data_IF_082047468430
#
_entry.id   IF_082047468430
#
_cell.length_a   1.000
_cell.length_b   1.000
_cell.length_c   1.000
_cell.angle_alpha   90.00
_cell.angle_beta   90.00
_cell.angle_gamma   90.00
#
_symmetry.space_group_name_H-M   'P 1'
#
loop_
_entity.id
_entity.type
_entity.pdbx_description
1 polymer ?
#
# COMPACT_ATOMS: atom_id res chain seq x y z
N UNK A 1 66.56 -0.42 -33.08
CA UNK A 1 65.30 -0.19 -31.70
C UNK A 1 64.26 -0.37 -31.48
N UNK A 2 63.36 -1.15 -31.45
CA UNK A 2 62.00 -1.00 -31.47
C UNK A 2 61.28 -0.61 -30.38
N UNK A 3 60.19 0.21 -30.52
CA UNK A 3 59.82 0.84 -29.39
C UNK A 3 58.56 0.25 -29.39
N UNK A 4 58.37 -0.17 -28.00
CA UNK A 4 57.21 -0.77 -27.67
C UNK A 4 56.25 0.42 -27.26
N UNK A 5 55.28 0.98 -27.86
CA UNK A 5 54.24 1.51 -27.29
C UNK A 5 53.33 0.85 -26.64
N UNK A 6 53.45 1.25 -25.28
CA UNK A 6 52.23 0.69 -24.78
C UNK A 6 50.91 1.67 -24.30
N UNK A 7 50.09 1.25 -24.99
CA UNK A 7 48.45 1.60 -24.72
C UNK A 7 47.85 1.71 -23.59
N UNK A 8 48.35 2.95 -22.55
CA UNK A 8 46.98 2.82 -21.61
C UNK A 8 45.63 3.24 -22.31
N UNK A 9 44.85 2.25 -21.69
CA UNK A 9 43.46 1.88 -21.79
C UNK A 9 43.05 3.15 -20.69
N UNK A 10 42.76 3.70 -20.66
CA UNK A 10 41.64 4.94 -19.16
C UNK A 10 40.74 3.73 -18.51
N UNK A 11 41.18 3.44 -17.27
CA UNK A 11 40.05 2.84 -16.41
C UNK A 11 39.01 4.34 -15.89
N UNK A 12 37.94 3.42 -17.01
CA UNK A 12 36.64 3.80 -16.67
C UNK A 12 36.08 4.09 -15.41
N UNK A 13 36.60 4.70 -14.56
CA UNK A 13 35.57 4.08 -13.14
C UNK A 13 33.95 4.38 -13.22
N UNK A 14 33.47 3.29 -13.74
CA UNK A 14 31.87 3.43 -12.89
C UNK A 14 31.86 3.99 -11.92
N UNK A 15 31.16 5.12 -11.65
CA UNK A 15 30.61 5.93 -10.67
C UNK A 15 29.56 4.76 -10.18
N UNK A 16 30.11 4.54 -9.13
CA UNK A 16 29.41 3.27 -8.34
C UNK A 16 28.17 3.84 -7.39
N UNK A 17 27.57 4.72 -7.63
CA UNK A 17 26.38 5.34 -6.79
C UNK A 17 25.40 4.05 -6.82
N UNK A 18 24.36 4.19 -6.25
CA UNK A 18 22.95 3.61 -6.37
C UNK A 18 22.35 3.93 -6.83
N UNK A 19 21.63 3.72 -7.68
CA UNK A 19 20.05 4.27 -8.61
C UNK A 19 19.41 4.32 -6.89
N UNK A 20 19.14 6.23 -6.98
CA UNK A 20 18.17 6.61 -6.14
C UNK A 20 16.65 6.70 -6.44
N UNK A 21 16.10 5.97 -5.70
CA UNK A 21 14.37 5.50 -5.79
C UNK A 21 13.61 6.34 -4.49
N UNK A 22 12.48 7.33 -5.24
CA UNK A 22 11.92 7.67 -4.10
C UNK A 22 10.34 7.15 -4.69
N UNK A 23 9.31 6.80 -3.73
CA UNK A 23 8.16 6.59 -3.64
C UNK A 23 7.43 7.33 -3.27
N UNK A 24 6.39 7.34 -3.47
CA UNK A 24 4.67 8.79 -3.26
C UNK A 24 4.69 7.91 -1.36
N UNK A 25 5.05 6.81 -1.02
CA UNK A 25 4.15 6.57 0.29
C UNK A 25 5.02 5.38 0.96
N UNK A 26 5.13 4.64 2.03
CA UNK A 26 5.59 3.86 2.88
C UNK A 26 5.63 2.23 2.88
N UNK A 27 4.40 1.90 2.29
CA UNK A 27 4.02 0.50 1.55
C UNK A 27 4.49 0.26 0.35
N UNK A 28 4.63 0.50 -0.75
CA UNK A 28 5.28 0.86 -1.49
C UNK A 28 7.19 0.85 -1.72
N UNK A 29 7.05 2.35 -0.30
CA UNK A 29 8.70 1.76 -0.15
C UNK A 29 9.48 0.93 -0.05
N UNK A 30 8.85 -0.01 0.85
CA UNK A 30 9.05 -1.49 1.45
C UNK A 30 8.87 -2.52 0.24
N UNK A 31 7.89 -2.57 -0.14
CA UNK A 31 7.92 -3.75 -1.67
C UNK A 31 9.35 -3.42 -2.49
N UNK A 32 9.36 -2.01 -2.64
CA UNK A 32 10.27 -1.71 -4.11
C UNK A 32 11.83 -2.03 -3.00
N UNK A 33 12.08 -1.93 -1.63
CA UNK A 33 13.28 -2.32 -0.92
C UNK A 33 13.66 -3.53 -0.94
N UNK A 34 12.64 -4.35 -0.36
CA UNK A 34 12.56 -5.86 -0.69
C UNK A 34 13.25 -6.26 -2.21
N UNK A 35 12.69 -5.79 -3.00
CA UNK A 35 13.16 -6.03 -4.52
C UNK A 35 14.68 -5.23 -5.06
N UNK A 36 14.68 -4.00 -4.40
CA UNK A 36 16.49 -3.77 -4.34
C UNK A 36 17.43 -4.70 -3.74
N UNK A 37 16.86 -5.41 -2.99
CA UNK A 37 18.32 -5.49 -1.36
C UNK A 37 18.90 -4.30 -0.95
N UNK A 38 20.32 -4.54 -1.29
CA UNK A 38 21.39 -3.74 -1.26
C UNK A 38 21.91 -2.66 -2.87
N UNK A 39 21.09 -2.84 -3.58
CA UNK A 39 21.45 -2.07 -4.91
C UNK A 39 21.23 -0.63 -5.38
N UNK A 40 19.97 -0.86 -4.71
CA UNK A 40 19.35 0.49 -4.92
C UNK A 40 18.94 1.18 -3.78
N UNK A 41 18.86 2.29 -3.88
CA UNK A 41 18.54 3.27 -2.51
C UNK A 41 17.09 3.86 -2.44
N UNK A 42 16.13 3.43 -1.79
CA UNK A 42 14.89 3.54 -1.97
C UNK A 42 14.54 4.54 -0.46
N UNK A 43 13.39 5.24 -0.81
CA UNK A 43 12.98 6.27 0.13
C UNK A 43 11.74 7.04 -0.11
N UNK A 44 10.72 7.09 1.00
CA UNK A 44 9.49 7.58 0.80
C UNK A 44 9.05 8.79 0.92
N UNK A 45 8.16 9.74 0.04
CA UNK A 45 8.12 10.89 0.77
C UNK A 45 7.45 10.81 1.69
N UNK A 46 5.94 10.16 2.06
CA UNK A 46 4.94 10.56 3.30
C UNK A 46 6.39 9.37 4.30
N UNK A 47 6.00 10.21 5.28
CA UNK A 47 6.61 9.25 6.93
C UNK A 47 5.94 8.25 7.19
N UNK A 48 6.45 7.26 8.03
CA UNK A 48 5.71 6.17 8.56
C UNK A 48 4.54 6.66 9.54
N UNK A 49 2.90 6.10 9.72
CA UNK A 49 2.18 6.65 10.41
C UNK A 49 0.96 7.66 9.54
N UNK A 50 1.38 8.35 8.52
CA UNK A 50 1.03 9.61 7.95
C UNK A 50 -0.91 9.25 6.83
N UNK A 51 -1.56 9.81 7.08
CA UNK A 51 -1.98 9.59 6.16
C UNK A 51 -1.68 10.08 4.49
N UNK A 52 -2.43 9.66 3.40
CA UNK A 52 -1.50 9.44 2.53
C UNK A 52 -2.41 9.87 1.47
N UNK A 53 -3.94 10.47 1.79
CA UNK A 53 -5.20 10.83 0.74
C UNK A 53 -5.06 12.47 0.26
N UNK A 54 -4.53 13.19 2.38
CA UNK A 54 -4.68 14.77 2.03
C UNK A 54 -3.03 15.12 2.16
N UNK A 55 -2.13 14.11 1.96
CA UNK A 55 -1.08 14.24 2.11
C UNK A 55 -0.63 15.71 1.83
N UNK A 56 0.24 16.76 2.87
CA UNK A 56 0.48 17.76 1.98
C UNK A 56 2.54 17.87 1.73
N UNK A 57 2.93 17.90 0.87
CA UNK A 57 4.14 17.77 0.90
C UNK A 57 4.82 19.07 1.28
N UNK A 58 6.26 18.78 1.76
CA UNK A 58 7.06 19.69 2.51
C UNK A 58 7.96 20.33 1.45
N UNK A 59 9.21 21.62 1.38
CA UNK A 59 10.05 21.33 0.37
C UNK A 59 10.78 20.42 0.48
N UNK A 60 11.32 19.68 1.41
CA UNK A 60 12.13 18.60 1.68
C UNK A 60 11.61 17.40 0.74
N UNK A 61 10.35 17.36 0.46
CA UNK A 61 10.33 16.51 0.36
C UNK A 61 10.24 16.60 -1.68
N UNK A 62 10.13 17.78 -1.93
CA UNK A 62 10.17 18.36 -3.56
C UNK A 62 11.70 17.97 -3.42
N UNK A 63 12.64 18.17 -3.01
CA UNK A 63 14.05 18.47 -3.01
C UNK A 63 14.37 17.06 -3.19
N UNK A 64 14.05 15.99 -2.51
CA UNK A 64 14.35 14.60 -2.17
C UNK A 64 13.49 14.06 -3.98
N UNK A 65 12.41 14.44 -4.19
CA UNK A 65 12.39 13.74 -5.44
C UNK A 65 12.38 14.05 -6.50
N UNK A 66 13.69 15.47 -6.89
CA UNK A 66 13.99 16.12 -7.73
C UNK A 66 16.02 15.07 -7.90
N UNK A 67 15.84 15.19 -6.91
CA UNK A 67 17.56 14.31 -7.21
C UNK A 67 17.18 12.76 -6.72
N UNK A 68 15.74 12.48 -7.07
CA UNK A 68 15.62 10.75 -7.35
C UNK A 68 16.02 10.45 -9.06
N UNK A 69 16.08 8.94 -9.22
CA UNK A 69 16.64 8.74 -10.58
C UNK A 69 15.02 7.91 -11.55
N UNK A 70 14.71 7.72 -10.30
CA UNK A 70 13.35 6.85 -10.38
C UNK A 70 12.29 7.58 -9.51
N UNK A 71 10.69 7.96 -9.45
CA UNK A 71 9.84 8.14 -8.98
C UNK A 71 8.99 6.83 -9.16
N UNK A 72 8.37 6.19 -7.94
CA UNK A 72 7.56 4.92 -7.98
C UNK A 72 6.25 5.54 -7.67
N UNK A 73 5.20 5.42 -8.27
CA UNK A 73 3.85 6.08 -8.00
C UNK A 73 2.60 4.75 -7.79
N UNK A 74 1.63 5.02 -7.13
CA UNK A 74 0.64 4.20 -6.75
C UNK A 74 -0.16 4.50 -8.25
N UNK A 75 -1.01 5.74 -8.36
CA UNK A 75 -2.28 6.11 -9.27
C UNK A 75 -3.38 5.91 -8.58
N UNK A 76 -3.79 5.70 -9.46
CA UNK A 76 -5.88 5.24 -9.37
C UNK A 76 -6.13 6.92 -8.33
N UNK A 77 -5.45 7.65 -8.80
CA UNK A 77 -5.74 9.08 -8.16
C UNK A 77 -5.63 9.39 -6.36
N UNK A 78 -4.45 8.76 -5.96
CA UNK A 78 -4.19 8.05 -4.98
C UNK A 78 -3.26 9.83 -4.59
N UNK A 79 -2.75 10.14 -5.71
CA UNK A 79 -1.79 10.97 -5.60
C UNK A 79 -1.95 12.32 -6.18
N UNK A 80 -3.49 12.73 -5.86
CA UNK A 80 -3.57 14.10 -6.70
C UNK A 80 -2.97 15.40 -5.70
N UNK A 81 -2.46 15.34 -4.51
CA UNK A 81 -1.66 16.20 -3.69
C UNK A 81 -0.55 16.20 -4.96
N UNK A 82 0.40 15.42 -5.08
CA UNK A 82 1.62 15.44 -5.87
C UNK A 82 1.53 15.65 -7.43
N UNK A 83 0.57 15.57 -8.21
CA UNK A 83 0.43 16.27 -9.34
C UNK A 83 0.59 17.52 -9.79
N UNK A 84 0.52 18.62 -8.84
CA UNK A 84 1.17 19.97 -8.91
C UNK A 84 2.94 19.95 -8.93
N UNK A 85 3.18 18.75 -8.25
CA UNK A 85 4.70 18.54 -8.48
C UNK A 85 5.53 18.08 -9.07
N UNK A 86 4.68 16.98 -9.99
CA UNK A 86 5.18 16.53 -11.17
C UNK A 86 5.35 17.12 -12.30
N UNK A 87 4.65 18.07 -12.49
CA UNK A 87 5.01 19.14 -13.29
C UNK A 87 6.30 19.81 -13.40
N UNK A 88 6.90 19.53 -12.17
CA UNK A 88 8.56 20.63 -11.95
C UNK A 88 9.62 19.44 -11.69
N UNK A 89 8.99 18.18 -12.07
CA UNK A 89 9.81 16.88 -12.14
C UNK A 89 10.10 16.48 -13.39
N UNK A 90 9.70 17.16 -14.30
CA UNK A 90 9.52 16.72 -15.78
C UNK A 90 11.14 15.92 -16.11
N UNK A 91 11.88 15.91 -15.81
CA UNK A 91 13.71 15.61 -15.38
C UNK A 91 13.77 13.94 -15.32
N UNK A 92 12.49 13.76 -13.72
CA UNK A 92 12.52 12.57 -13.41
C UNK A 92 11.96 11.15 -13.69
N UNK A 93 12.62 10.06 -14.16
CA UNK A 93 11.26 9.34 -14.50
C UNK A 93 9.96 8.69 -13.21
N UNK A 94 9.23 9.05 -13.84
CA UNK A 94 8.08 8.18 -13.07
C UNK A 94 6.98 6.91 -13.42
N UNK A 95 7.34 6.14 -12.71
CA UNK A 95 5.96 4.81 -12.67
C UNK A 95 5.00 4.81 -12.09
N UNK A 96 3.88 4.30 -13.16
CA UNK A 96 2.18 4.10 -12.37
C UNK A 96 2.78 2.27 -11.71
N UNK A 97 2.59 2.09 -10.84
CA UNK A 97 2.77 0.52 -9.99
C UNK A 97 1.59 -0.17 -10.28
N UNK A 98 0.41 0.47 -10.48
CA UNK A 98 -0.88 0.06 -10.76
C UNK A 98 -1.13 0.14 -12.04
N UNK A 99 -0.65 0.16 -12.98
CA UNK A 99 -0.42 0.27 -14.52
C UNK A 99 -1.09 -1.85 -14.40
N UNK A 100 -2.16 -2.26 -15.58
CA UNK A 100 -2.32 -3.79 -15.47
C UNK A 100 -3.29 -3.99 -14.76
N UNK A 101 -3.66 -3.61 -13.10
CA UNK A 101 -4.80 -3.90 -12.58
C UNK A 101 -6.20 -3.18 -13.13
N UNK A 102 -7.38 -3.95 -12.46
CA UNK A 102 -8.11 -3.65 -12.96
C UNK A 102 -9.20 -3.05 -11.90
N UNK A 103 -9.02 -1.64 -11.96
CA UNK A 103 -9.49 -0.88 -10.54
C UNK A 103 -10.83 -1.36 -10.12
N UNK A 104 -11.15 -1.38 -9.02
CA UNK A 104 -12.56 -1.62 -7.86
C UNK A 104 -13.13 -0.13 -8.09
N UNK A 105 -14.18 -0.08 -8.43
CA UNK A 105 -15.09 1.27 -8.30
C UNK A 105 -15.23 2.23 -6.97
N UNK A 106 -15.28 2.62 -6.43
CA UNK A 106 -15.89 3.34 -5.00
C UNK A 106 -17.33 3.46 -5.05
N UNK A 107 -18.17 2.70 -4.31
CA UNK A 107 -19.61 2.67 -4.30
C UNK A 107 -20.36 3.54 -3.63
N UNK A 108 -20.17 3.89 -2.74
CA UNK A 108 -20.51 5.46 -2.42
C UNK A 108 -20.40 6.25 -1.72
N UNK A 109 -21.00 7.53 -2.01
CA UNK A 109 -20.43 9.09 -1.63
C UNK A 109 -19.62 9.91 -2.42
N UNK A 110 -19.50 11.00 -2.41
CA UNK A 110 -18.53 11.99 -3.40
C UNK A 110 -17.66 11.46 -4.20
N UNK A 111 -17.19 10.23 -4.03
CA UNK A 111 -16.23 9.22 -4.80
C UNK A 111 -16.87 8.47 -5.52
N UNK A 112 -18.20 8.08 -5.15
CA UNK A 112 -18.81 7.34 -6.06
C UNK A 112 -18.60 7.27 -7.59
N UNK A 113 -17.98 6.02 -8.29
CA UNK A 113 -18.18 5.37 -9.22
C UNK A 113 -16.42 6.12 -9.86
N UNK A 114 -15.39 6.42 -9.27
CA UNK A 114 -14.14 6.92 -8.86
C UNK A 114 -12.99 5.85 -8.47
N UNK A 115 -12.01 5.01 -9.37
CA UNK A 115 -11.32 4.31 -8.94
C UNK A 115 -10.91 4.32 -7.15
N UNK A 116 -11.21 3.06 -6.44
CA UNK A 116 -10.66 2.98 -5.21
C UNK A 116 -8.80 2.64 -5.73
N UNK A 117 -8.01 3.56 -4.99
CA UNK A 117 -6.60 3.41 -4.64
C UNK A 117 -6.05 2.21 -4.35
N UNK A 118 -6.54 1.71 -2.91
CA UNK A 118 -6.03 0.65 -2.07
C UNK A 118 -5.57 -0.65 -2.98
N UNK A 119 -5.11 -1.00 -4.17
CA UNK A 119 -4.99 -2.10 -4.65
C UNK A 119 -3.61 -2.67 -4.41
N UNK A 120 -2.88 -2.33 -3.41
CA UNK A 120 -1.74 -3.00 -2.45
C UNK A 120 -2.50 -4.42 -1.64
N UNK A 121 -3.61 -4.01 -1.21
CA UNK A 121 -4.22 -5.21 -0.21
C UNK A 121 -4.73 -6.45 -0.90
N UNK A 122 -4.96 -6.29 -2.13
CA UNK A 122 -5.04 -7.71 -3.11
C UNK A 122 -3.83 -8.21 -3.09
N UNK A 123 -4.04 -9.48 -2.91
CA UNK A 123 -2.64 -10.53 -2.88
C UNK A 123 -2.35 -10.86 -4.60
N UNK A 124 -3.28 -10.71 -5.34
CA UNK A 124 -3.06 -10.68 -6.41
C UNK A 124 -2.38 -9.94 -7.54
N UNK A 125 -3.17 -8.17 -6.83
CA UNK A 125 -2.39 -6.95 -7.32
C UNK A 125 -1.27 -7.00 -6.62
N UNK A 126 -0.72 -7.04 -5.64
CA UNK A 126 0.50 -7.23 -5.23
C UNK A 126 1.65 -8.03 -6.08
N UNK A 127 1.46 -8.87 -6.38
CA UNK A 127 2.13 -9.79 -7.95
C UNK A 127 2.70 -8.56 -9.04
N UNK A 128 1.53 -7.72 -9.61
CA UNK A 128 1.79 -7.11 -10.55
C UNK A 128 2.25 -5.62 -9.98
N UNK A 129 2.03 -5.24 -8.77
CA UNK A 129 3.06 -3.99 -7.84
C UNK A 129 4.21 -4.51 -8.14
N UNK A 130 5.02 -5.71 -7.51
CA UNK A 130 6.12 -6.33 -7.50
C UNK A 130 6.84 -6.31 -9.20
N UNK A 131 6.20 -6.50 -10.49
CA UNK A 131 6.25 -7.46 -11.83
C UNK A 131 6.81 -5.45 -12.27
N UNK A 132 6.19 -4.54 -11.99
CA UNK A 132 5.98 -3.17 -12.56
C UNK A 132 7.09 -3.06 -11.98
N UNK A 133 7.80 -2.68 -10.78
CA UNK A 133 8.45 -2.31 -10.11
C UNK A 133 9.92 -2.90 -10.55
N UNK A 134 9.91 -4.52 -10.57
CA UNK A 134 11.01 -5.39 -11.32
C UNK A 134 11.03 -4.12 -12.88
N UNK A 135 10.27 -4.34 -13.76
CA UNK A 135 10.41 -4.06 -15.24
C UNK A 135 10.63 -2.32 -15.10
N UNK A 136 10.78 -1.65 -14.37
CA UNK A 136 10.82 0.05 -13.85
C UNK A 136 12.44 -0.28 -13.20
N UNK A 137 13.28 -1.12 -12.68
CA UNK A 137 14.23 -1.41 -12.33
C UNK A 137 15.15 -1.95 -13.17
N UNK A 138 14.87 -2.60 -13.90
CA UNK A 138 15.53 -3.12 -14.85
C UNK A 138 15.87 -2.45 -16.32
N UNK A 139 14.72 -1.13 -16.40
CA UNK A 139 15.16 -0.42 -17.31
C UNK A 139 15.97 0.63 -17.24
N UNK A 140 15.85 1.37 -15.04
CA UNK A 140 16.62 2.20 -15.11
C UNK A 140 17.76 1.97 -14.43
N UNK A 141 18.22 0.39 -14.34
CA UNK A 141 19.56 0.06 -13.71
C UNK A 141 19.46 -1.76 -14.35
N UNK A 142 19.71 -1.77 -15.34
CA UNK A 142 19.84 -2.83 -16.09
C UNK A 142 20.93 -3.98 -15.88
N UNK A 143 22.22 -3.66 -15.08
CA UNK A 143 23.36 -3.89 -14.52
C UNK A 143 22.85 -5.13 -13.30
N UNK A 144 22.11 -4.69 -12.61
CA UNK A 144 21.10 -5.58 -11.26
C UNK A 144 19.72 -6.14 -11.95
N UNK A 145 19.92 -6.44 -13.17
CA UNK A 145 18.57 -6.83 -13.45
C UNK A 145 18.35 -8.20 -12.99
N UNK A 146 19.32 -8.92 -12.59
CA UNK A 146 19.47 -10.32 -11.71
C UNK A 146 18.86 -10.17 -10.48
N UNK A 147 19.07 -9.33 -9.89
CA UNK A 147 18.89 -9.30 -8.56
C UNK A 147 17.54 -8.99 -8.00
N UNK A 148 17.24 -8.07 -9.36
CA UNK A 148 15.66 -7.39 -9.16
C UNK A 148 14.75 -8.98 -9.32
N UNK A 149 15.32 -9.68 -10.38
CA UNK A 149 14.22 -10.97 -10.62
C UNK A 149 14.31 -11.93 -9.34
N UNK A 150 15.46 -12.10 -8.77
CA UNK A 150 15.43 -13.06 -7.71
C UNK A 150 14.72 -13.20 -6.39
N UNK A 151 15.10 -11.62 -6.37
CA UNK A 151 14.99 -11.05 -5.09
C UNK A 151 12.95 -10.57 -5.21
N UNK A 152 12.66 -10.33 -6.35
CA UNK A 152 11.05 -10.41 -6.33
C UNK A 152 10.30 -11.65 -6.22
N UNK A 153 10.59 -12.70 -7.16
CA UNK A 153 10.65 -14.19 -7.13
C UNK A 153 10.43 -14.79 -5.36
N UNK A 154 11.40 -14.88 -4.62
CA UNK A 154 11.33 -14.91 -3.58
C UNK A 154 10.27 -14.30 -2.66
N UNK A 155 10.11 -12.74 -2.65
CA UNK A 155 9.46 -11.97 -2.01
C UNK A 155 7.79 -12.36 -2.39
N UNK A 156 7.67 -12.39 -3.79
CA UNK A 156 6.26 -13.06 -4.05
C UNK A 156 5.58 -14.51 -3.51
N UNK A 157 7.08 -15.15 -3.13
CA UNK A 157 6.91 -16.66 -2.38
C UNK A 157 6.42 -16.45 -1.12
N UNK A 158 7.13 -15.27 -0.08
CA UNK A 158 6.67 -14.94 0.80
C UNK A 158 5.19 -14.17 1.54
N UNK A 159 4.70 -13.58 0.22
CA UNK A 159 3.68 -13.08 0.80
C UNK A 159 2.60 -14.22 0.50
N UNK A 160 2.91 -14.50 -0.86
CA UNK A 160 1.54 -15.77 -1.15
C UNK A 160 1.95 -16.72 0.59
N UNK A 161 2.95 -16.80 0.64
CA UNK A 161 2.78 -18.26 1.74
C UNK A 161 2.26 -17.36 3.39
N UNK A 162 2.63 -16.26 3.53
CA UNK A 162 2.15 -15.37 4.62
C UNK A 162 0.69 -15.36 4.55
N UNK A 163 -0.21 -14.54 3.55
CA UNK A 163 -1.40 -14.65 3.42
C UNK A 163 -2.19 -15.25 2.72
N UNK A 164 -1.66 -16.40 2.17
CA UNK A 164 -3.34 -17.50 1.67
C UNK A 164 -3.68 -18.17 2.68
N UNK A 165 -2.97 -18.63 4.33
CA UNK A 165 -3.32 -19.64 5.28
C UNK A 165 -4.12 -18.81 5.41
N UNK A 166 -3.87 -17.19 6.00
CA UNK A 166 -5.24 -16.59 6.59
C UNK A 166 -6.50 -16.28 5.95
N UNK A 167 -5.99 -16.31 4.49
CA UNK A 167 -7.53 -16.09 3.97
C UNK A 167 -7.78 -17.50 3.70
N UNK A 168 -7.11 -18.44 3.99
CA UNK A 168 -8.04 -19.86 3.63
C UNK A 168 -8.77 -20.26 5.31
N UNK A 169 -8.36 -19.61 6.39
CA UNK A 169 -8.50 -19.51 7.54
C UNK A 169 -10.41 -18.60 7.55
N UNK A 170 -10.06 -17.61 6.90
CA UNK A 170 -10.99 -16.45 6.39
C UNK A 170 -12.40 -16.89 6.01
N UNK A 171 -12.06 -17.62 4.67
CA UNK A 171 -12.86 -19.03 4.03
C UNK A 171 -13.33 -19.95 4.64
N UNK A 172 -13.29 -20.20 5.47
CA UNK A 172 -14.13 -21.16 6.25
C UNK A 172 -15.41 -20.74 7.21
N UNK A 173 -15.32 -19.58 7.70
CA UNK A 173 -15.85 -18.49 8.34
C UNK A 173 -17.27 -18.53 7.26
N UNK A 174 -18.29 -19.22 8.17
CA UNK A 174 -19.96 -18.88 7.00
C UNK A 174 -20.26 -17.74 6.43
N UNK A 175 -20.39 -17.26 4.83
CA UNK A 175 -20.08 -16.29 4.39
C UNK A 175 -21.50 -15.17 4.55
N UNK A 176 -22.34 -15.33 5.44
CA UNK A 176 -23.11 -14.68 6.30
C UNK A 176 -22.91 -13.79 7.30
N UNK A 177 -21.13 -14.52 8.11
CA UNK A 177 -20.56 -13.58 9.02
C UNK A 177 -19.42 -13.08 8.77
N UNK A 178 -19.32 -13.34 7.14
CA UNK A 178 -17.94 -12.89 6.57
C UNK A 178 -18.30 -10.96 5.44
N UNK A 179 -18.19 -10.07 7.59
CA UNK A 179 -18.26 -9.06 7.23
C UNK A 179 -16.88 -8.12 7.31
N UNK A 180 -16.55 -6.92 6.80
CA UNK A 180 -15.40 -6.42 7.38
C UNK A 180 -15.67 -5.14 7.16
N UNK A 181 -16.66 -4.79 8.16
CA UNK A 181 -16.46 -2.95 8.95
C UNK A 181 -15.61 -2.32 9.35
N UNK A 182 -15.49 -1.15 8.39
CA UNK A 182 -14.22 -0.04 8.44
C UNK A 182 -14.21 1.10 8.91
N UNK A 183 -13.47 2.33 8.85
CA UNK A 183 -13.53 3.27 9.18
C UNK A 183 -13.57 4.04 7.64
N UNK A 184 -12.85 3.53 6.77
CA UNK A 184 -12.54 3.97 5.91
C UNK A 184 -12.82 2.63 4.47
N UNK A 185 -13.76 2.88 3.09
CA UNK A 185 -13.52 1.99 2.30
C UNK A 185 -11.99 1.25 1.40
N UNK A 186 -11.32 0.94 1.98
CA UNK A 186 -9.90 1.06 1.71
C UNK A 186 -9.18 -0.63 1.50
N UNK A 187 -10.59 -1.48 2.14
CA UNK A 187 -10.23 -2.62 2.18
C UNK A 187 -11.09 -3.66 0.74
N UNK A 188 -11.50 -3.17 -0.53
CA UNK A 188 -12.42 -3.48 -0.93
C UNK A 188 -11.75 -5.03 -1.86
N UNK A 189 -10.62 -4.35 -1.95
CA UNK A 189 -9.54 -5.52 -2.84
C UNK A 189 -9.50 -6.68 -2.12
N UNK A 190 -8.56 -6.95 -0.68
CA UNK A 190 -9.02 -7.65 -0.14
C UNK A 190 -10.41 -8.02 0.49
N UNK A 191 -11.16 -7.47 0.44
CA UNK A 191 -12.19 -8.03 0.66
C UNK A 191 -13.13 -8.65 -0.39
N UNK A 192 -12.92 -8.49 -1.58
CA UNK A 192 -13.17 -9.34 -2.99
C UNK A 192 -12.11 -10.63 -2.77
N UNK A 193 -10.57 -10.52 -2.59
CA UNK A 193 -10.01 -11.88 -2.41
C UNK A 193 -10.32 -12.53 -1.84
N UNK A 194 -11.08 -12.50 -0.40
CA UNK A 194 -11.47 -12.99 0.86
C UNK A 194 -12.97 -13.25 0.86
N UNK A 195 -13.43 -13.34 -0.20
CA UNK A 195 -14.81 -13.40 -0.62
C UNK A 195 -15.49 -13.13 0.11
N UNK A 196 -15.67 -11.72 1.46
CA UNK A 196 -16.32 -10.87 2.45
C UNK A 196 -17.00 -10.03 1.75
N UNK A 197 -18.22 -9.85 2.85
CA UNK A 197 -18.81 -8.09 2.44
C UNK A 197 -17.90 -7.21 2.95
N UNK A 198 -18.67 -5.75 2.33
CA UNK A 198 -17.56 -4.66 3.13
C UNK A 198 -18.88 -3.72 3.34
N UNK A 199 -18.54 -3.04 4.55
CA UNK A 199 -19.38 -1.75 5.29
C UNK A 199 -18.16 -0.70 5.78
N UNK A 200 -18.43 0.36 5.55
CA UNK A 200 -16.82 1.22 5.63
C UNK A 200 -18.00 2.75 6.07
N UNK A 201 -17.34 3.73 7.29
CA UNK A 201 -17.97 4.35 7.62
C UNK A 201 -18.19 6.04 6.55
N UNK A 202 -16.84 5.89 6.06
CA UNK A 202 -16.64 7.18 5.00
C UNK A 202 -15.67 5.96 3.48
N UNK A 203 -16.08 6.72 2.61
CA UNK A 203 -15.03 6.52 1.24
C UNK A 203 -14.12 6.10 1.23
N UNK A 204 -13.18 7.59 1.18
CA UNK A 204 -12.02 8.08 1.26
C UNK A 204 -11.59 8.93 2.72
N UNK A 205 -10.52 8.76 3.24
CA UNK A 205 -9.64 9.88 4.49
C UNK A 205 -9.42 11.33 3.52
N UNK A 206 -10.37 12.11 2.94
CA UNK A 206 -10.18 13.23 2.72
C UNK A 206 -10.23 14.51 3.63
N UNK A 207 -10.47 13.97 5.08
CA UNK A 207 -10.25 15.02 5.84
C UNK A 207 -11.77 14.95 6.66
N UNK A 208 -12.64 14.54 6.08
CA UNK A 208 -14.24 14.59 6.50
C UNK A 208 -14.74 12.98 7.00
N UNK A 209 -14.49 13.04 8.64
CA UNK A 209 -14.95 12.00 9.24
C UNK A 209 -16.12 11.45 9.34
N UNK A 210 -16.68 10.85 8.01
CA UNK A 210 -18.09 10.16 8.88
C UNK A 210 -19.40 10.82 9.16
N UNK A 211 -20.20 11.69 7.91
CA UNK A 211 -21.55 12.16 8.71
C UNK A 211 -22.39 11.41 9.54
N UNK A 212 -22.98 11.88 10.83
CA UNK A 212 -24.07 11.18 11.38
C UNK A 212 -24.84 10.21 10.53
N UNK A 213 -25.67 10.54 9.82
CA UNK A 213 -25.67 9.61 8.60
C UNK A 213 -25.50 8.80 8.34
N UNK A 214 -24.05 8.64 7.72
CA UNK A 214 -23.29 7.50 7.58
C UNK A 214 -23.11 6.46 8.55
N UNK A 215 -22.78 7.14 9.41
CA UNK A 215 -22.88 6.42 10.87
C UNK A 215 -24.01 5.58 11.45
N UNK A 216 -24.84 6.15 11.04
CA UNK A 216 -26.06 5.52 11.71
C UNK A 216 -26.54 4.54 10.65
N UNK A 217 -26.40 4.79 8.96
CA UNK A 217 -26.41 3.81 8.51
C UNK A 217 -25.62 2.70 8.45
N UNK A 218 -24.66 2.44 8.85
CA UNK A 218 -23.63 1.57 9.64
C UNK A 218 -24.15 0.52 10.31
N UNK A 219 -24.38 1.27 11.91
CA UNK A 219 -24.96 1.05 12.98
C UNK A 219 -26.15 0.20 11.86
N UNK A 220 -27.07 0.55 11.86
CA UNK A 220 -28.57 -0.24 11.03
C UNK A 220 -28.20 -0.95 10.82
N UNK A 221 -27.20 -1.47 9.62
CA UNK A 221 -26.97 -2.74 8.92
C UNK A 221 -26.08 -3.52 10.08
N UNK A 222 -24.73 -2.85 10.86
CA UNK A 222 -24.21 -3.70 11.88
C UNK A 222 -25.47 -4.90 12.84
N UNK A 223 -26.38 -4.41 13.21
CA UNK A 223 -27.67 -4.85 14.10
C UNK A 223 -28.18 -5.89 12.95
N UNK A 224 -28.65 -5.34 11.89
CA UNK A 224 -29.47 -6.36 10.65
C UNK A 224 -28.90 -7.57 10.69
N UNK A 225 -27.24 -7.68 10.46
CA UNK A 225 -26.68 -8.53 10.18
C UNK A 225 -26.19 -9.65 10.89
N UNK A 226 -26.22 -8.65 12.57
CA UNK A 226 -25.82 -9.04 13.17
C UNK A 226 -23.99 -9.82 13.47
N UNK A 227 -23.35 -8.49 12.90
CA UNK A 227 -21.87 -8.50 12.19
C UNK A 227 -21.14 -8.48 14.11
N UNK A 228 -20.44 -9.40 13.79
CA UNK A 228 -19.75 -10.08 15.34
C UNK A 228 -18.29 -8.66 15.51
N UNK A 229 -17.40 -7.96 14.55
CA UNK A 229 -17.03 -7.12 14.89
C UNK A 229 -16.97 -5.94 13.75
N UNK A 230 -16.54 -4.35 14.18
CA UNK A 230 -16.11 -3.40 13.63
C UNK A 230 -14.54 -2.89 13.76
N UNK A 231 -13.93 -2.67 12.51
CA UNK A 231 -12.37 -2.05 13.13
C UNK A 231 -12.45 -0.81 12.42
N UNK A 232 -11.09 -0.50 12.38
CA UNK A 232 -10.88 0.67 11.59
C UNK A 232 -9.11 1.53 11.88
N UNK A 233 -9.08 1.83 10.97
CA UNK A 233 -7.29 1.61 10.13
C UNK A 233 -6.40 2.81 11.07
N UNK A 234 -5.47 2.48 11.07
CA UNK A 234 -4.36 2.97 11.94
C UNK A 234 -4.19 4.25 11.85
N UNK A 235 -4.07 4.97 10.67
CA UNK A 235 -4.25 6.48 10.44
C UNK A 235 -5.30 7.07 10.82
N UNK A 236 -6.25 6.99 11.21
CA UNK A 236 -7.49 7.90 11.76
C UNK A 236 -8.14 7.34 12.96
N UNK A 237 -8.87 7.90 13.45
CA UNK A 237 -9.09 8.55 14.93
C UNK A 237 -10.51 6.87 14.94
N UNK A 238 -9.73 6.12 15.98
CA UNK A 238 -10.50 4.56 16.23
C UNK A 238 -11.83 5.02 16.98
N UNK A 239 -12.18 6.64 17.28
CA UNK A 239 -13.44 6.17 17.98
C UNK A 239 -14.56 6.43 17.15
N UNK A 240 -15.24 6.71 16.28
CA UNK A 240 -16.48 6.69 15.46
C UNK A 240 -16.16 5.15 15.41
N UNK A 241 -15.93 4.05 15.16
CA UNK A 241 -15.66 2.58 15.12
C UNK A 241 -16.29 2.04 16.25
N UNK A 242 -15.18 2.07 17.67
CA UNK A 242 -15.74 1.94 18.81
C UNK A 242 -16.80 2.64 19.14
N UNK A 243 -17.18 3.35 19.19
CA UNK A 243 -19.09 4.36 19.30
C UNK A 243 -19.66 2.93 18.18
N UNK A 244 -19.92 2.59 17.02
CA UNK A 244 -20.36 1.84 16.24
C UNK A 244 -20.53 0.57 17.09
N UNK A 245 -19.43 -0.04 17.59
CA UNK A 245 -19.57 -1.22 18.35
C UNK A 245 -19.97 -1.02 19.81
N UNK A 246 -20.52 -0.23 20.14
CA UNK A 246 -20.68 0.65 21.59
C UNK A 246 -22.35 0.22 21.31
N UNK A 247 -22.95 1.06 20.30
CA UNK A 247 -24.08 0.73 19.74
C UNK A 247 -24.85 0.10 19.71
N UNK A 248 -24.03 -1.07 18.43
CA UNK A 248 -24.68 -2.12 18.14
C UNK A 248 -24.61 -3.59 19.06
N UNK A 249 -23.46 -3.07 20.16
CA UNK A 249 -23.44 -4.50 20.96
C UNK A 249 -21.80 -5.34 20.19
N UNK A 250 -21.64 -4.93 18.92
CA UNK A 250 -20.78 -5.70 18.37
C UNK A 250 -18.80 -5.42 19.09
N UNK A 251 -17.97 -6.44 18.53
CA UNK A 251 -16.90 -5.90 19.43
C UNK A 251 -16.38 -5.03 19.39
N UNK A 252 -15.47 -4.21 19.34
CA UNK A 252 -14.25 -3.62 18.49
C UNK A 252 -13.18 -4.69 18.23
N UNK A 253 -12.96 -5.18 17.26
CA UNK A 253 -12.09 -6.12 16.56
C UNK A 253 -10.74 -5.48 16.55
N UNK A 254 -10.36 -4.39 16.75
CA UNK A 254 -9.04 -4.06 16.67
C UNK A 254 -8.74 -2.93 15.76
N UNK A 255 -7.37 -3.03 15.34
CA UNK A 255 -6.81 -1.67 14.54
C UNK A 255 -6.31 -2.67 13.45
N UNK A 256 -6.40 -1.64 12.18
CA UNK A 256 -6.13 -2.60 10.86
C UNK A 256 -5.19 -1.49 10.19
N UNK A 257 -4.12 -2.01 9.56
CA UNK A 257 -2.81 -1.12 8.77
C UNK A 257 -3.80 -1.28 6.84
N UNK A 258 -3.61 -0.35 6.43
CA UNK A 258 -3.44 0.19 5.15
C UNK A 258 -2.32 0.98 4.42
N UNK A 259 -2.56 2.25 4.74
CA UNK A 259 -2.06 3.71 4.05
C UNK A 259 -0.37 3.63 4.88
N UNK A 260 -0.19 3.10 5.49
CA UNK A 260 1.44 3.71 6.64
C UNK A 260 1.74 2.59 7.24
N UNK A 261 2.86 1.82 6.82
CA UNK A 261 3.66 1.36 7.75
C UNK A 261 4.10 2.10 8.93
N UNK A 262 4.50 1.63 9.81
CA UNK A 262 5.12 1.37 11.13
C UNK A 262 6.27 1.86 11.33
N UNK A 263 7.79 2.72 12.67
CA UNK A 263 8.75 2.29 12.84
C UNK A 263 8.87 1.32 12.67
N UNK A 264 10.44 0.89 12.87
CA UNK A 264 10.98 -0.55 12.68
C UNK A 264 10.56 -1.36 14.55
N UNK A 265 9.97 -0.68 15.56
CA UNK A 265 9.64 -1.13 16.81
C UNK A 265 8.37 -1.51 16.73
N UNK A 266 7.09 -0.87 15.61
CA UNK A 266 5.97 -0.93 15.69
C UNK A 266 5.26 -2.17 15.06
N UNK A 267 4.05 -2.34 15.20
CA UNK A 267 3.50 -3.95 14.73
C UNK A 267 3.37 -3.81 13.34
N UNK A 268 3.74 -2.96 12.19
CA UNK A 268 3.55 -3.29 10.95
C UNK A 268 4.86 -2.57 10.34
N UNK A 269 6.44 -2.93 10.95
CA UNK A 269 7.40 -2.32 9.87
C UNK A 269 7.74 -2.51 8.45
N UNK A 270 6.75 -3.29 8.14
CA UNK A 270 7.23 -3.82 6.61
C UNK A 270 5.51 -4.58 6.14
N UNK A 271 5.56 -4.06 4.44
CA UNK A 271 3.95 -4.55 3.82
C UNK A 271 3.97 -5.86 4.35
N UNK A 272 4.96 -6.97 4.17
CA UNK A 272 4.41 -8.49 4.54
C UNK A 272 3.80 -8.19 6.31
N UNK A 273 4.30 -7.47 7.05
CA UNK A 273 3.84 -7.49 8.70
C UNK A 273 2.45 -6.91 8.14
N UNK A 274 2.12 -5.94 7.40
CA UNK A 274 1.15 -5.07 7.24
C UNK A 274 -0.17 -5.96 6.65
N UNK A 275 -0.09 -6.89 5.70
CA UNK A 275 -0.25 -7.86 4.93
C UNK A 275 -1.26 -9.05 6.26
N UNK A 276 -0.21 -9.86 6.57
CA UNK A 276 0.05 -10.42 7.96
C UNK A 276 -1.23 -9.85 9.00
N UNK A 277 -0.78 -9.22 9.67
CA UNK A 277 -1.07 -8.35 10.64
C UNK A 277 -3.04 -8.01 10.91
N UNK A 278 -2.80 -7.36 9.74
CA UNK A 278 -4.26 -6.96 8.89
C UNK A 278 -4.97 -8.34 8.82
N UNK A 279 -4.70 -9.37 8.49
CA UNK A 279 -5.32 -10.52 8.05
C UNK A 279 -6.04 -11.13 9.32
N UNK A 280 -4.87 -11.11 9.92
CA UNK A 280 -5.00 -11.67 11.44
C UNK A 280 -5.75 -11.26 12.27
N UNK A 281 -5.95 -9.66 12.28
CA UNK A 281 -7.01 -9.05 13.36
C UNK A 281 -7.89 -9.10 12.69
N UNK A 282 -8.24 -9.19 11.54
CA UNK A 282 -9.27 -9.54 10.72
C UNK A 282 -10.57 -11.31 11.26
N UNK A 283 -9.34 -12.23 11.30
CA UNK A 283 -9.76 -13.60 11.63
C UNK A 283 -10.53 -13.42 12.79
N UNK A 284 -9.20 -12.86 13.58
CA UNK A 284 -9.66 -13.04 15.33
C UNK A 284 -10.86 -11.95 15.69
N UNK A 285 -10.97 -11.37 14.92
CA UNK A 285 -12.20 -10.39 15.48
C UNK A 285 -13.52 -10.85 14.27
N UNK A 286 -13.52 -11.94 13.39
CA UNK A 286 -14.73 -12.79 12.87
C UNK A 286 -14.70 -13.85 13.76
N UNK A 287 -13.90 -14.52 14.68
CA UNK A 287 -14.10 -15.66 15.02
C UNK A 287 -14.36 -15.54 16.78
N UNK A 288 -14.66 -14.49 17.04
CA UNK A 288 -15.06 -14.17 18.54
C UNK A 288 -16.50 -14.46 18.93
#
# INVERSE_FOLDING_TARGET
MACLSILFAPLCHANNSKMKVVTTFTVIADIAKNIAGNVADVSSITKVGAEIHGYQPTPRDIVKAQDADLILRNGLNLEIWFEPFFQNLSNVPSVTLTTGIQPLSISEGEYLGKPNPHAWMSLDAAMIYIDNIVAAFKQYDPENSIIYETNSKNYKSEIINTVRPLRDAILKIPKKKRWLVTCEGAFSYLVRDFKMRELYLWPINSGAQGTPQQIRKVVDLVIENAIPAVFCESTVSQKPAQQVARETGSAYGGMLYVDSLTDQNGAVPTYLDLLKVTSETILLGLTR
#
